data_IF_254171296982
#
_entry.id   IF_254171296982
#
_cell.length_a   1.000
_cell.length_b   1.000
_cell.length_c   1.000
_cell.angle_alpha   90.00
_cell.angle_beta   90.00
_cell.angle_gamma   90.00
#
_symmetry.space_group_name_H-M   'P 1'
#
loop_
_entity.id
_entity.type
_entity.pdbx_description
1 polymer ?
#
# COMPACT_ATOMS: atom_id res chain seq x y z
N UNK A 1 56.87 29.50 -13.26
CA UNK A 1 55.72 29.71 -14.33
C UNK A 1 54.80 29.40 -13.77
N UNK A 2 54.24 30.96 -12.58
CA UNK A 2 53.60 31.11 -11.29
C UNK A 2 52.65 30.92 -11.49
N UNK A 3 51.55 30.51 -9.85
CA UNK A 3 50.42 30.07 -9.03
C UNK A 3 49.61 31.45 -9.65
N UNK A 4 49.84 32.45 -10.66
CA UNK A 4 49.11 33.55 -11.13
C UNK A 4 48.37 33.48 -11.90
N UNK A 5 48.14 32.78 -12.43
CA UNK A 5 47.33 32.51 -14.04
C UNK A 5 45.94 32.36 -13.32
N UNK A 6 45.63 31.19 -12.83
CA UNK A 6 44.61 30.74 -12.30
C UNK A 6 43.34 31.53 -11.85
N UNK A 7 43.28 32.48 -11.20
CA UNK A 7 42.40 33.39 -10.49
C UNK A 7 41.65 34.41 -11.40
N UNK A 8 42.26 34.24 -12.43
CA UNK A 8 42.06 35.39 -13.64
C UNK A 8 40.46 35.29 -14.29
N UNK A 9 39.99 33.79 -14.41
CA UNK A 9 39.59 33.05 -14.91
C UNK A 9 38.18 33.03 -14.46
N UNK A 10 37.81 33.14 -12.98
CA UNK A 10 36.49 33.50 -12.39
C UNK A 10 36.25 34.86 -11.65
N UNK A 11 36.59 35.91 -12.49
CA UNK A 11 36.53 37.45 -12.36
C UNK A 11 35.78 37.58 -13.33
N UNK A 12 35.48 37.35 -14.75
CA UNK A 12 34.67 37.41 -16.01
C UNK A 12 33.26 36.59 -15.96
N UNK A 13 32.29 36.61 -15.24
CA UNK A 13 30.82 37.08 -15.77
C UNK A 13 29.79 37.69 -14.97
N UNK A 14 29.30 38.88 -14.72
CA UNK A 14 28.67 39.62 -14.43
C UNK A 14 27.33 39.55 -15.32
N UNK A 15 26.39 38.69 -15.01
CA UNK A 15 25.62 39.52 -16.17
C UNK A 15 24.01 39.18 -15.09
N UNK A 16 23.23 40.49 -14.67
CA UNK A 16 22.17 41.29 -15.31
C UNK A 16 21.11 40.46 -14.92
N UNK A 17 20.35 40.70 -13.55
CA UNK A 17 19.03 41.31 -13.74
C UNK A 17 17.83 40.61 -14.40
N UNK A 18 16.79 39.76 -14.16
CA UNK A 18 15.68 39.62 -14.76
C UNK A 18 14.50 39.61 -13.67
N UNK A 19 13.84 40.33 -13.11
CA UNK A 19 12.20 40.50 -13.06
C UNK A 19 11.33 39.32 -12.11
N UNK A 20 11.51 40.36 -11.17
CA UNK A 20 10.67 39.56 -9.81
C UNK A 20 9.07 39.50 -10.58
N UNK A 21 8.71 37.95 -10.78
CA UNK A 21 7.10 37.88 -10.56
C UNK A 21 6.22 38.29 -9.06
N UNK A 22 5.44 39.28 -9.19
CA UNK A 22 4.90 39.48 -7.85
C UNK A 22 3.73 38.79 -8.03
N UNK A 23 3.42 37.76 -6.92
CA UNK A 23 2.68 36.84 -7.03
C UNK A 23 1.70 36.97 -5.17
N UNK A 24 1.26 37.98 -5.02
CA UNK A 24 0.30 38.24 -3.96
C UNK A 24 -0.32 37.12 -3.39
N UNK A 25 0.52 36.53 -2.84
CA UNK A 25 -0.80 35.63 -1.88
C UNK A 25 -0.56 36.20 -0.30
N UNK A 26 -1.57 37.04 0.09
CA UNK A 26 -1.73 37.78 0.96
C UNK A 26 -1.72 36.22 2.63
N UNK A 27 0.00 36.31 2.87
CA UNK A 27 -0.38 35.23 3.94
C UNK A 27 0.50 36.65 5.17
N UNK A 28 0.13 36.62 5.89
CA UNK A 28 0.54 37.50 7.07
C UNK A 28 2.27 37.58 8.03
N UNK A 29 2.78 38.48 7.89
CA UNK A 29 4.12 38.49 7.74
C UNK A 29 4.52 38.13 9.39
N UNK A 30 5.30 36.98 9.72
CA UNK A 30 5.66 37.06 10.96
C UNK A 30 6.97 37.52 11.40
N UNK A 31 7.18 38.75 12.32
CA UNK A 31 8.68 38.83 11.95
C UNK A 31 9.20 37.60 12.86
N UNK A 32 10.67 36.99 12.39
CA UNK A 32 10.99 36.39 13.51
C UNK A 32 12.42 37.01 13.49
N UNK A 33 12.61 37.08 14.90
CA UNK A 33 13.89 37.68 15.89
C UNK A 33 14.86 36.37 15.30
N UNK A 34 15.91 36.94 15.10
CA UNK A 34 17.40 36.53 14.06
C UNK A 34 17.74 35.87 15.86
N UNK A 35 17.47 34.94 16.40
CA UNK A 35 18.55 34.22 17.49
C UNK A 35 19.38 33.57 16.66
N UNK A 36 20.65 33.96 16.80
CA UNK A 36 22.04 33.15 16.42
C UNK A 36 21.74 31.52 16.51
N UNK A 37 21.64 30.86 15.50
CA UNK A 37 22.22 29.46 14.79
C UNK A 37 23.01 29.37 14.30
N UNK A 38 24.08 28.53 15.18
CA UNK A 38 25.56 28.02 14.70
C UNK A 38 25.17 27.14 13.41
N UNK A 39 26.04 26.66 12.52
CA UNK A 39 26.46 26.89 11.20
C UNK A 39 25.84 25.41 10.61
N UNK A 40 24.94 25.45 9.70
CA UNK A 40 24.65 23.91 8.77
C UNK A 40 25.83 23.50 8.21
N UNK A 41 25.88 22.44 8.67
CA UNK A 41 26.61 21.75 7.91
C UNK A 41 26.34 21.18 6.21
N UNK A 42 27.17 21.95 5.74
CA UNK A 42 26.90 21.60 3.74
C UNK A 42 26.47 20.01 3.28
N UNK A 43 25.18 20.27 2.47
CA UNK A 43 24.84 18.65 1.65
C UNK A 43 25.32 18.48 0.75
N UNK A 44 26.83 17.74 0.82
CA UNK A 44 27.54 16.85 -0.28
C UNK A 44 26.34 16.35 -0.85
N UNK A 45 25.90 16.27 -2.04
CA UNK A 45 25.18 14.92 -3.12
C UNK A 45 26.13 14.70 -3.66
N UNK A 46 26.75 13.88 -3.12
CA UNK A 46 27.18 12.35 -3.58
C UNK A 46 26.44 11.71 -3.97
N UNK A 47 26.28 11.11 -4.52
CA UNK A 47 24.96 10.03 -5.37
C UNK A 47 25.48 8.68 -4.61
N UNK A 48 25.18 8.23 -3.76
CA UNK A 48 25.25 7.22 -2.83
C UNK A 48 24.66 6.22 -3.63
N UNK A 49 24.74 5.03 -4.21
CA UNK A 49 24.06 3.83 -4.36
C UNK A 49 23.13 3.58 -2.90
N UNK A 50 21.89 3.86 -3.62
CA UNK A 50 20.96 3.48 -1.96
C UNK A 50 21.55 1.74 -1.72
N UNK A 51 21.63 1.92 -0.33
CA UNK A 51 22.14 1.05 0.13
C UNK A 51 20.64 0.18 0.32
N UNK A 52 21.52 -1.32 -0.05
CA UNK A 52 20.24 -2.49 -0.23
C UNK A 52 19.39 -2.42 0.73
N UNK A 53 17.86 -2.73 0.85
CA UNK A 53 17.01 -2.67 2.07
C UNK A 53 17.76 -3.35 3.22
N UNK A 54 18.34 -4.91 2.67
CA UNK A 54 19.25 -4.93 4.06
C UNK A 54 19.93 -4.61 4.90
N UNK A 55 21.06 -3.52 4.25
CA UNK A 55 22.08 -2.79 4.59
C UNK A 55 21.38 -1.67 5.43
N UNK A 56 20.08 -1.36 5.08
CA UNK A 56 19.35 -0.07 5.71
C UNK A 56 18.96 -0.49 7.11
N UNK A 57 18.79 -1.76 7.79
CA UNK A 57 18.17 -2.71 8.91
C UNK A 57 19.66 -2.64 9.76
N UNK A 58 20.51 -1.63 9.96
CA UNK A 58 21.72 -1.48 10.47
C UNK A 58 21.65 -1.49 11.74
N UNK A 59 20.82 -2.26 12.54
CA UNK A 59 21.38 -2.34 14.15
C UNK A 59 20.88 -3.69 14.21
N UNK A 60 21.07 -5.01 14.48
CA UNK A 60 20.49 -6.41 14.85
C UNK A 60 19.77 -6.67 16.19
N UNK A 61 20.13 -5.78 17.32
CA UNK A 61 19.87 -6.08 18.56
C UNK A 61 18.91 -5.02 18.93
N UNK A 62 18.02 -5.38 19.85
CA UNK A 62 17.37 -3.97 20.34
C UNK A 62 18.23 -3.55 21.70
N UNK A 63 17.67 -1.92 21.78
CA UNK A 63 18.60 -1.00 23.08
C UNK A 63 18.71 -1.36 24.04
N UNK A 64 19.42 -1.99 24.58
CA UNK A 64 19.35 -2.86 26.12
C UNK A 64 19.23 -1.83 27.09
N UNK A 65 19.53 -0.52 26.80
CA UNK A 65 19.15 0.74 27.75
C UNK A 65 18.21 0.60 28.09
N UNK A 66 17.13 0.43 27.11
CA UNK A 66 15.57 0.98 27.55
C UNK A 66 15.07 0.09 28.44
N UNK A 67 14.54 0.80 29.72
CA UNK A 67 13.56 -0.47 29.92
C UNK A 67 12.00 -0.82 29.62
N UNK A 68 11.92 -2.04 29.35
CA UNK A 68 10.28 -2.37 28.74
C UNK A 68 9.90 -2.93 29.94
N UNK A 69 9.61 -2.32 31.04
CA UNK A 69 8.44 -2.69 32.38
C UNK A 69 7.27 -2.42 31.73
N UNK A 70 6.41 -2.36 30.87
CA UNK A 70 5.47 -2.08 30.45
C UNK A 70 4.91 -3.52 30.13
N UNK A 71 5.54 -4.23 29.47
CA UNK A 71 4.98 -5.53 29.15
C UNK A 71 5.10 -6.61 30.06
N UNK A 72 5.21 -6.39 31.36
CA UNK A 72 4.62 -7.39 32.43
C UNK A 72 5.13 -8.54 32.58
N UNK A 73 6.72 -8.84 30.97
CA UNK A 73 6.66 -10.01 31.13
C UNK A 73 8.38 -10.04 31.11
N UNK A 74 8.76 -11.19 31.46
CA UNK A 74 10.38 -11.60 31.87
C UNK A 74 11.24 -12.55 30.76
N UNK A 75 12.06 -12.94 30.33
CA UNK A 75 12.79 -13.80 29.68
C UNK A 75 12.64 -15.24 29.84
N UNK A 76 12.06 -15.23 30.81
CA UNK A 76 11.74 -16.65 32.11
C UNK A 76 10.56 -16.88 32.54
N UNK A 77 9.36 -16.07 31.78
CA UNK A 77 7.98 -16.49 32.09
C UNK A 77 7.60 -16.74 30.86
N UNK A 78 6.29 -17.45 31.23
CA UNK A 78 5.84 -18.97 30.66
C UNK A 78 5.16 -18.21 29.10
N UNK A 79 5.62 -19.17 28.30
CA UNK A 79 5.39 -19.49 26.78
C UNK A 79 3.95 -18.75 26.84
N UNK A 80 3.02 -19.03 27.06
CA UNK A 80 1.37 -18.34 26.85
C UNK A 80 1.19 -16.92 27.71
N UNK A 81 2.16 -16.71 28.68
CA UNK A 81 1.85 -15.23 29.39
C UNK A 81 2.88 -14.31 28.18
N UNK A 82 4.17 -15.06 27.72
CA UNK A 82 4.32 -13.99 26.71
C UNK A 82 3.97 -14.07 25.60
N UNK A 83 3.57 -14.82 25.32
CA UNK A 83 2.27 -14.67 23.81
C UNK A 83 1.33 -13.33 23.98
N UNK A 84 0.83 -13.59 24.95
CA UNK A 84 -0.38 -12.59 25.24
C UNK A 84 -0.04 -11.22 25.04
N UNK A 85 0.99 -11.08 26.44
CA UNK A 85 1.85 -9.77 25.96
C UNK A 85 2.10 -9.44 24.67
N UNK A 86 2.86 -10.07 23.99
CA UNK A 86 3.43 -9.84 22.95
C UNK A 86 1.76 -9.23 21.39
N UNK A 87 0.96 -10.00 21.97
CA UNK A 87 -0.01 -10.10 20.86
C UNK A 87 -0.68 -8.33 21.74
N UNK A 88 -0.65 -8.01 22.65
CA UNK A 88 -1.21 -6.64 23.27
C UNK A 88 -0.13 -5.99 22.78
N UNK A 89 1.05 -6.01 22.70
CA UNK A 89 1.99 -4.82 22.50
C UNK A 89 1.72 -4.41 21.07
N UNK A 90 1.58 -5.60 20.36
CA UNK A 90 1.74 -5.45 18.45
C UNK A 90 0.20 -5.11 18.15
N UNK A 91 -0.68 -5.07 19.23
CA UNK A 91 -2.09 -5.11 18.32
C UNK A 91 -2.12 -6.26 17.02
N UNK A 92 -1.33 -7.39 17.68
CA UNK A 92 -1.87 -8.54 16.92
C UNK A 92 -3.03 -9.27 16.61
N UNK A 93 -4.75 -9.21 15.59
CA UNK A 93 -5.25 -10.01 15.95
C UNK A 93 -5.18 -11.55 16.16
N UNK A 94 -4.05 -12.03 14.65
CA UNK A 94 -3.69 -13.38 14.96
C UNK A 94 -3.18 -13.66 15.80
N UNK A 95 -3.27 -14.32 16.92
CA UNK A 95 -2.34 -15.06 18.11
C UNK A 95 -1.92 -15.99 17.85
N UNK A 96 -2.56 -16.66 17.26
CA UNK A 96 -1.70 -18.02 16.40
C UNK A 96 -0.42 -18.11 15.77
N UNK A 97 -0.22 -16.90 15.29
CA UNK A 97 1.12 -16.35 14.31
C UNK A 97 2.25 -16.24 15.72
N UNK A 98 2.02 -15.83 16.52
CA UNK A 98 2.54 -15.29 17.90
C UNK A 98 3.43 -16.54 19.08
N UNK A 99 2.00 -17.42 18.70
CA UNK A 99 1.95 -18.25 19.49
C UNK A 99 3.08 -19.32 18.70
N UNK A 100 3.20 -19.58 17.60
CA UNK A 100 4.22 -19.93 16.48
C UNK A 100 5.23 -20.01 16.48
N UNK A 101 5.25 -18.31 17.15
CA UNK A 101 7.11 -17.48 16.89
C UNK A 101 7.77 -17.76 18.62
N UNK A 102 6.55 -17.86 19.49
CA UNK A 102 6.97 -18.28 20.50
C UNK A 102 7.87 -19.75 21.04
N UNK A 103 6.57 -20.75 20.12
CA UNK A 103 7.21 -22.08 20.06
C UNK A 103 8.39 -22.23 19.31
N UNK A 104 8.36 -22.21 18.40
CA UNK A 104 9.44 -22.09 17.20
C UNK A 104 10.92 -21.59 17.72
N UNK A 105 11.13 -20.33 18.04
CA UNK A 105 11.79 -19.65 18.58
C UNK A 105 12.87 -19.69 19.69
N UNK A 106 11.02 -19.48 20.76
CA UNK A 106 11.82 -19.67 22.09
C UNK A 106 11.13 -17.69 22.67
N UNK A 107 11.10 -18.34 23.95
CA UNK A 107 10.25 -16.82 24.62
C UNK A 107 11.51 -16.03 24.72
N UNK A 108 13.21 -15.84 24.39
CA UNK A 108 14.50 -15.22 24.67
C UNK A 108 14.23 -14.16 23.56
N UNK A 109 13.95 -15.09 22.06
CA UNK A 109 14.08 -14.10 20.94
C UNK A 109 13.06 -14.07 20.34
N UNK A 110 11.68 -14.41 20.39
CA UNK A 110 10.45 -13.75 20.67
C UNK A 110 10.63 -12.78 21.42
N UNK A 111 10.53 -12.25 22.76
CA UNK A 111 10.98 -10.74 23.05
C UNK A 111 11.95 -10.02 22.70
N UNK A 112 13.25 -10.73 22.12
CA UNK A 112 14.01 -9.95 21.86
C UNK A 112 13.96 -9.57 20.43
N UNK A 113 12.79 -10.06 19.61
CA UNK A 113 12.04 -9.15 18.69
C UNK A 113 11.35 -8.26 18.68
N UNK A 114 10.43 -8.51 19.65
CA UNK A 114 9.10 -7.37 19.70
C UNK A 114 9.93 -6.00 20.51
N UNK A 115 10.79 -6.54 21.07
CA UNK A 115 11.87 -4.89 21.39
C UNK A 115 12.41 -3.97 20.98
N UNK A 116 13.03 -5.33 19.65
CA UNK A 116 13.49 -4.11 18.68
C UNK A 116 12.28 -3.94 17.75
N UNK A 117 11.18 -4.14 17.21
CA UNK A 117 10.02 -3.77 16.67
C UNK A 117 9.66 -2.26 17.38
N UNK A 118 9.76 -2.36 18.61
CA UNK A 118 9.12 -1.04 19.21
C UNK A 118 10.22 -0.05 19.01
N UNK A 119 12.01 -0.18 19.28
CA UNK A 119 12.58 0.51 19.09
C UNK A 119 12.56 1.27 17.53
N UNK A 120 12.26 0.02 16.60
CA UNK A 120 12.08 0.49 15.26
C UNK A 120 11.00 1.35 14.78
N UNK A 121 9.74 1.18 15.49
CA UNK A 121 8.85 2.25 15.47
C UNK A 121 9.17 3.24 16.45
N UNK A 122 9.41 3.78 17.69
CA UNK A 122 10.42 4.72 18.33
C UNK A 122 10.92 5.60 17.37
N UNK A 123 11.77 4.92 16.58
CA UNK A 123 12.90 5.71 15.20
C UNK A 123 11.92 5.93 14.03
N UNK A 124 10.70 6.15 14.25
CA UNK A 124 10.19 6.37 12.73
C UNK A 124 9.46 4.62 11.87
N UNK A 125 9.46 3.66 12.08
CA UNK A 125 9.09 2.73 12.16
C UNK A 125 9.49 2.36 10.45
N UNK A 126 8.58 0.94 9.93
CA UNK A 126 8.96 1.03 8.21
C UNK A 126 7.64 1.62 7.33
N UNK A 127 8.12 1.05 6.51
CA UNK A 127 7.28 1.63 4.83
C UNK A 127 6.63 -0.24 4.24
N UNK A 128 5.90 0.01 3.60
CA UNK A 128 5.37 -1.01 2.67
C UNK A 128 6.98 -1.15 1.69
N UNK A 129 7.22 -2.64 1.08
CA UNK A 129 7.57 -2.09 -0.18
C UNK A 129 7.63 -1.39 -1.37
N UNK A 130 6.45 -0.89 -1.21
CA UNK A 130 5.80 -0.13 -2.04
C UNK A 130 5.70 1.09 -1.74
N UNK A 131 6.01 1.63 -0.58
CA UNK A 131 6.54 3.11 0.19
C UNK A 131 4.73 3.87 0.33
N UNK A 132 3.84 2.88 -0.12
CA UNK A 132 2.41 3.80 0.04
C UNK A 132 1.66 3.84 1.34
N UNK A 133 2.66 3.28 2.18
CA UNK A 133 2.16 3.67 3.81
C UNK A 133 3.04 2.76 4.43
N UNK A 134 2.89 3.92 5.82
CA UNK A 134 3.79 2.98 7.47
C UNK A 134 3.39 1.45 7.24
N UNK A 135 4.03 0.70 7.93
CA UNK A 135 3.47 -0.60 8.31
C UNK A 135 3.06 -0.34 9.94
N UNK A 136 2.21 -1.26 10.36
CA UNK A 136 2.36 -1.78 11.83
C UNK A 136 2.60 -2.13 12.34
N UNK A 137 2.98 -2.13 13.86
CA UNK A 137 3.94 -2.59 14.67
C UNK A 137 4.19 -4.12 14.57
N UNK A 138 2.89 -4.31 14.60
CA UNK A 138 3.01 -6.16 14.04
C UNK A 138 3.41 -6.29 12.78
N UNK A 139 3.15 -5.52 11.64
CA UNK A 139 3.77 -5.30 10.17
C UNK A 139 5.51 -5.66 10.56
N UNK A 140 5.91 -4.53 11.17
CA UNK A 140 6.93 -4.60 12.11
C UNK A 140 7.90 -6.07 12.04
N UNK A 141 7.22 -6.47 13.20
CA UNK A 141 7.71 -7.22 13.97
C UNK A 141 7.91 -8.87 12.86
N UNK A 142 7.01 -8.85 12.19
CA UNK A 142 6.75 -9.68 11.16
C UNK A 142 7.74 -9.72 10.06
N UNK A 143 8.34 -8.46 9.93
CA UNK A 143 9.18 -8.21 8.88
C UNK A 143 10.60 -8.47 9.36
N UNK A 144 10.55 -7.98 10.89
CA UNK A 144 12.18 -8.48 11.58
C UNK A 144 12.16 -9.88 11.46
N UNK A 145 11.29 -10.75 11.25
CA UNK A 145 11.52 -12.17 11.56
C UNK A 145 11.73 -12.54 10.22
N UNK A 146 11.01 -12.33 9.29
CA UNK A 146 10.92 -12.46 7.60
C UNK A 146 12.51 -12.47 7.11
N UNK A 147 13.19 -11.45 7.41
CA UNK A 147 14.66 -10.43 7.12
C UNK A 147 15.90 -11.12 7.92
N UNK A 148 15.69 -11.77 8.84
CA UNK A 148 16.49 -11.59 9.73
C UNK A 148 17.48 -12.94 9.75
N UNK A 149 18.88 -13.13 9.54
CA UNK A 149 19.44 -14.36 8.87
C UNK A 149 19.53 -15.06 10.48
N UNK A 150 19.26 -14.28 11.52
CA UNK A 150 19.37 -15.57 12.39
C UNK A 150 17.91 -16.61 12.65
N UNK A 151 17.06 -16.31 11.93
CA UNK A 151 15.91 -17.16 11.55
C UNK A 151 16.32 -17.98 10.73
N UNK A 152 16.91 -19.35 10.48
CA UNK A 152 16.34 -19.91 9.82
C UNK A 152 15.29 -20.16 8.88
N UNK A 153 15.68 -20.67 7.54
CA UNK A 153 14.09 -21.40 6.58
C UNK A 153 13.64 -21.86 6.63
N UNK A 154 13.97 -22.83 7.90
CA UNK A 154 12.83 -24.32 7.61
C UNK A 154 11.99 -23.16 9.29
N UNK A 155 12.83 -22.42 10.47
CA UNK A 155 12.01 -21.87 11.28
C UNK A 155 10.83 -21.01 10.45
N UNK A 156 10.95 -19.97 9.95
CA UNK A 156 10.39 -19.18 9.08
C UNK A 156 8.88 -19.80 8.11
N UNK A 157 9.68 -21.32 8.04
CA UNK A 157 8.50 -21.44 7.02
C UNK A 157 7.83 -22.39 8.40
N UNK A 158 8.13 -22.97 9.18
CA UNK A 158 7.23 -23.36 10.17
C UNK A 158 6.14 -22.43 11.34
N UNK A 159 7.00 -20.99 11.25
CA UNK A 159 6.08 -19.78 11.44
C UNK A 159 5.52 -19.45 10.23
N UNK A 160 5.92 -19.09 9.51
CA UNK A 160 4.67 -18.46 8.14
C UNK A 160 3.89 -20.15 7.60
N UNK A 161 3.68 -20.70 7.94
CA UNK A 161 3.00 -21.73 7.19
C UNK A 161 1.60 -21.83 6.67
N UNK A 162 1.20 -21.35 5.74
CA UNK A 162 -0.40 -21.55 5.68
C UNK A 162 -1.35 -22.58 6.21
N UNK A 163 -2.22 -22.15 7.21
CA UNK A 163 -2.82 -23.21 7.94
C UNK A 163 -4.02 -23.63 6.89
N UNK A 164 -3.90 -24.96 6.87
CA UNK A 164 -4.53 -25.65 5.83
C UNK A 164 -6.24 -24.81 5.54
N UNK A 165 -7.43 -24.49 6.86
CA UNK A 165 -8.28 -23.56 7.21
C UNK A 165 -7.65 -22.45 5.91
N UNK A 166 -6.40 -21.47 6.07
CA UNK A 166 -6.46 -20.25 5.13
C UNK A 166 -6.41 -21.02 3.80
N UNK A 167 -5.81 -22.12 3.58
CA UNK A 167 -5.78 -22.35 2.08
C UNK A 167 -6.90 -22.94 1.50
N UNK A 168 -7.84 -23.61 2.50
CA UNK A 168 -9.13 -23.45 2.18
C UNK A 168 -10.01 -22.67 1.81
N UNK A 169 -10.23 -21.36 2.61
CA UNK A 169 -10.67 -20.22 2.36
C UNK A 169 -10.02 -19.19 1.23
N UNK A 170 -8.47 -19.31 0.85
CA UNK A 170 -8.24 -18.92 0.01
C UNK A 170 -8.88 -19.42 -1.62
N UNK A 171 -8.74 -20.62 -1.14
CA UNK A 171 -9.44 -21.42 -2.41
C UNK A 171 -10.76 -21.04 -2.97
N UNK A 172 -11.49 -21.18 -1.91
CA UNK A 172 -13.15 -20.47 -2.03
C UNK A 172 -13.02 -19.39 -2.40
N UNK A 173 -12.04 -18.07 -2.14
CA UNK A 173 -12.39 -16.99 -2.30
C UNK A 173 -11.98 -16.66 -4.12
N UNK A 174 -10.65 -17.52 -4.60
CA UNK A 174 -10.32 -17.35 -5.68
C UNK A 174 -11.46 -18.15 -6.74
N UNK A 175 -12.17 -19.25 -6.22
CA UNK A 175 -13.34 -19.73 -6.94
C UNK A 175 -13.98 -18.72 -7.25
N UNK A 176 -14.64 -18.05 -6.22
CA UNK A 176 -15.90 -16.93 -6.29
C UNK A 176 -15.48 -15.57 -6.85
N UNK A 177 -14.15 -15.33 -6.98
CA UNK A 177 -13.78 -14.02 -8.22
C UNK A 177 -13.85 -14.44 -9.13
N UNK A 178 -13.25 -15.86 -9.71
CA UNK A 178 -13.52 -16.41 -10.90
C UNK A 178 -14.71 -16.57 -11.71
N UNK A 179 -15.80 -16.95 -10.86
CA UNK A 179 -17.10 -16.35 -11.01
C UNK A 179 -17.94 -15.52 -11.43
N UNK A 180 -17.18 -14.30 -10.45
CA UNK A 180 -17.48 -12.90 -10.94
C UNK A 180 -16.79 -12.57 -11.99
N UNK A 181 -15.65 -12.38 -12.15
CA UNK A 181 -15.06 -12.20 -13.58
C UNK A 181 -15.80 -12.35 -14.66
N UNK A 182 -16.22 -14.02 -14.42
CA UNK A 182 -17.14 -14.67 -15.49
C UNK A 182 -18.25 -14.50 -16.00
N UNK A 183 -18.89 -14.30 -15.06
CA UNK A 183 -20.02 -12.97 -14.99
C UNK A 183 -20.22 -11.75 -15.59
N UNK A 184 -19.09 -11.13 -15.37
CA UNK A 184 -18.75 -9.66 -15.66
C UNK A 184 -18.77 -9.88 -17.78
N UNK A 185 -17.41 -10.80 -17.53
CA UNK A 185 -17.17 -11.06 -19.44
C UNK A 185 -18.53 -11.51 -20.15
N UNK A 186 -19.32 -12.52 -19.39
CA UNK A 186 -20.35 -12.84 -20.23
C UNK A 186 -21.57 -11.35 -20.59
N UNK A 187 -21.62 -10.73 -19.17
CA UNK A 187 -22.46 -9.31 -19.10
C UNK A 187 -22.15 -8.41 -20.57
N UNK A 188 -21.12 -8.55 -20.52
CA UNK A 188 -20.15 -7.50 -21.55
C UNK A 188 -20.30 -7.66 -22.61
N UNK A 189 -21.04 -9.15 -23.34
CA UNK A 189 -20.93 -9.85 -24.41
C UNK A 189 -22.60 -9.64 -25.06
N UNK A 190 -23.11 -9.79 -23.89
CA UNK A 190 -24.80 -9.74 -24.06
C UNK A 190 -24.99 -8.15 -24.03
N UNK A 191 -24.42 -7.19 -24.09
CA UNK A 191 -24.47 -5.51 -24.04
C UNK A 191 -24.21 -5.33 -25.58
N UNK A 192 -23.77 -6.05 -26.33
CA UNK A 192 -23.88 -5.90 -28.41
C UNK A 192 -25.29 -5.59 -28.68
N UNK A 193 -25.32 -4.38 -28.94
CA UNK A 193 -26.32 -3.85 -29.85
C UNK A 193 -27.10 -5.18 -30.65
N UNK A 194 -28.21 -5.85 -30.79
CA UNK A 194 -28.51 -5.98 -32.00
C UNK A 194 -28.64 -5.07 -33.15
N UNK A 195 -28.05 -5.57 -34.36
CA UNK A 195 -28.30 -4.87 -35.37
C UNK A 195 -29.69 -4.78 -35.68
N UNK A 196 -30.70 -3.95 -36.00
CA UNK A 196 -31.74 -3.87 -36.17
C UNK A 196 -31.78 -4.78 -37.72
N UNK A 197 -33.22 -5.62 -37.21
CA UNK A 197 -33.55 -5.91 -38.44
C UNK A 197 -34.65 -5.48 -39.33
N UNK A 198 -34.65 -5.09 -40.36
CA UNK A 198 -34.96 -4.53 -41.19
C UNK A 198 -36.69 -4.48 -41.06
N UNK A 199 -37.68 -3.99 -41.35
CA UNK A 199 -38.97 -3.41 -41.41
C UNK A 199 -39.76 -4.28 -42.18
N UNK A 200 -40.75 -5.09 -41.65
CA UNK A 200 -41.46 -5.68 -42.63
C UNK A 200 -42.22 -5.05 -43.36
N UNK A 201 -42.20 -5.73 -44.73
CA UNK A 201 -42.82 -4.70 -45.78
C UNK A 201 -44.60 -4.91 -45.38
N UNK A 202 -45.59 -3.74 -45.84
CA UNK A 202 -46.72 -3.88 -45.36
C UNK A 202 -46.78 -3.79 -46.97
N UNK A 203 -47.23 -4.93 -47.09
CA UNK A 203 -48.62 -5.61 -48.66
C UNK A 203 -49.53 -6.13 -47.94
N UNK A 204 -50.86 -5.79 -48.91
CA UNK A 204 -51.88 -6.98 -48.43
C UNK A 204 -52.77 -6.46 -47.29
N UNK A 205 -53.47 -5.71 -46.55
CA UNK A 205 -54.76 -5.49 -46.19
C UNK A 205 -55.31 -4.44 -46.72
N UNK A 206 -55.78 -4.79 -48.37
CA UNK A 206 -56.86 -3.25 -48.79
C UNK A 206 -57.67 -4.82 -49.47
N UNK A 207 -59.07 -4.53 -49.08
CA UNK A 207 -60.40 -4.95 -49.35
C UNK A 207 -61.14 -6.10 -48.67
N UNK A 208 -61.67 -5.52 -47.88
CA UNK A 208 -63.56 -6.67 -47.65
C UNK A 208 -64.39 -4.93 -47.04
N UNK A 209 -64.61 -3.92 -47.69
CA UNK A 209 -65.40 -3.32 -47.54
C UNK A 209 -66.97 -3.49 -47.97
N UNK A 210 -67.76 -4.35 -46.86
CA UNK A 210 -69.02 -4.84 -47.49
C UNK A 210 -69.97 -3.70 -48.43
N UNK A 211 -70.50 -3.85 -49.60
CA UNK A 211 -71.15 -2.84 -50.53
C UNK A 211 -72.42 -2.92 -49.24
N UNK A 212 -73.04 -1.72 -49.57
CA UNK A 212 -74.88 -1.43 -49.56
C UNK A 212 -75.37 -1.28 -50.40
N UNK A 213 -76.46 -2.73 -50.43
CA UNK A 213 -77.53 -2.48 -51.60
C UNK A 213 -78.21 -1.28 -52.04
N UNK A 214 -78.36 -0.40 -52.67
CA UNK A 214 -79.26 0.61 -52.70
C UNK A 214 -79.49 0.30 -54.56
N UNK A 215 -81.12 -0.35 -54.12
CA UNK A 215 -81.85 -0.06 -55.53
C UNK A 215 -82.34 1.36 -55.77
N UNK A 216 -82.40 1.64 -56.84
CA UNK A 216 -82.92 2.98 -57.15
C UNK A 216 -83.59 2.62 -58.35
N UNK A 217 -84.91 2.45 -58.32
CA UNK A 217 -85.99 2.33 -59.29
C UNK A 217 -86.19 3.40 -60.12
N UNK A 218 -85.79 3.37 -61.27
CA UNK A 218 -85.87 4.56 -62.37
C UNK A 218 -87.68 4.25 -63.05
N UNK A 219 -88.45 5.10 -62.71
CA UNK A 219 -89.72 5.04 -63.97
C UNK A 219 -89.50 5.34 -65.24
N UNK A 220 -90.26 4.34 -66.24
CA UNK A 220 -90.42 4.58 -67.16
C UNK A 220 -91.73 5.05 -67.65
N UNK A 221 -91.67 5.82 -68.65
CA UNK A 221 -92.58 6.56 -69.60
C UNK A 221 -93.45 7.53 -68.61
#
# INVERSE_FOLDING_TARGET
VDESTLNDALSRTDVKSAKAISIECDVESYSIEDTESQPSAELETEGTKRKSAKDRLSAREYDKSIPRTHLGVDFDSSGPEVVEAIAKCLNEDKIDIIDRIVTTLGTKRALSFCYLAEDIENRGGFFVADGSRRRTPGGVFLTLIRRSDEVTKAEKKAIFKETDQEKLQRKKLLKAEKRRLKRKLNADHDSQPQKPSAPPDEDEILEDIPSPDVTIEAPDA
#
